data_IF_688351184695
#
_entry.id   IF_688351184695
#
_cell.length_a   1.000
_cell.length_b   1.000
_cell.length_c   1.000
_cell.angle_alpha   90.00
_cell.angle_beta   90.00
_cell.angle_gamma   90.00
#
_symmetry.space_group_name_H-M   'P 1'
#
loop_
_entity.id
_entity.type
_entity.pdbx_description
1 polymer ?
#
# COMPACT_ATOMS: atom_id res chain seq x y z
N UNK A 1 13.94 -13.31 4.75
CA UNK A 1 12.49 -14.04 3.86
C UNK A 1 11.76 -13.01 3.01
N UNK A 2 11.07 -13.55 1.93
CA UNK A 2 10.22 -12.72 0.73
C UNK A 2 9.42 -12.16 1.82
N UNK A 3 8.12 -12.65 2.32
CA UNK A 3 7.03 -12.23 3.67
C UNK A 3 7.96 -10.61 4.06
N UNK A 4 8.99 -10.35 4.56
CA UNK A 4 9.49 -9.48 5.22
C UNK A 4 9.78 -8.59 4.37
N UNK A 5 10.54 -8.82 3.12
CA UNK A 5 10.92 -7.54 2.53
C UNK A 5 10.13 -6.37 2.33
N UNK A 6 9.22 -6.86 2.41
CA UNK A 6 8.03 -5.09 2.30
C UNK A 6 7.91 -4.41 3.14
N UNK A 7 9.17 -4.42 4.75
CA UNK A 7 9.05 -4.01 6.21
C UNK A 7 10.23 -3.61 6.06
N UNK A 8 10.64 -2.57 7.18
CA UNK A 8 11.57 -2.16 7.54
C UNK A 8 12.44 -3.19 8.57
N UNK A 9 14.22 -3.15 8.74
CA UNK A 9 14.75 -3.69 9.64
C UNK A 9 13.69 -3.51 11.30
N UNK A 10 13.11 -2.73 11.59
CA UNK A 10 12.39 -2.64 13.13
C UNK A 10 11.30 -3.10 12.93
N UNK A 11 10.77 -3.03 12.08
CA UNK A 11 9.44 -3.54 11.85
C UNK A 11 9.65 -4.71 11.83
N UNK A 12 10.03 -5.44 11.23
CA UNK A 12 10.73 -7.26 11.15
C UNK A 12 11.11 -7.28 12.86
N UNK A 13 11.74 -6.30 13.77
CA UNK A 13 12.32 -6.96 14.75
C UNK A 13 10.92 -6.63 15.51
N UNK A 14 10.09 -6.31 15.22
CA UNK A 14 8.78 -6.02 16.11
C UNK A 14 7.77 -6.97 15.82
N UNK A 15 7.78 -7.55 14.78
CA UNK A 15 6.75 -8.77 14.36
C UNK A 15 7.71 -9.63 15.06
N UNK A 16 8.71 -10.03 15.25
CA UNK A 16 9.57 -11.38 15.67
C UNK A 16 8.79 -11.36 16.87
N UNK A 17 8.54 -10.26 17.96
CA UNK A 17 8.21 -10.05 19.10
C UNK A 17 7.03 -10.43 20.02
N UNK A 18 6.09 -10.43 18.25
CA UNK A 18 4.67 -10.64 19.05
C UNK A 18 4.18 -11.62 18.06
N UNK A 19 5.19 -12.62 17.57
CA UNK A 19 4.80 -13.82 16.29
C UNK A 19 4.68 -14.80 17.50
N UNK A 20 3.62 -15.69 17.08
CA UNK A 20 3.42 -16.86 17.96
C UNK A 20 3.41 -17.89 17.07
N UNK A 21 4.85 -19.01 17.25
CA UNK A 21 4.92 -20.01 16.51
C UNK A 21 4.18 -21.27 16.43
N UNK A 22 4.09 -21.99 15.17
CA UNK A 22 2.97 -22.90 15.23
C UNK A 22 3.39 -24.02 14.44
N UNK A 23 3.54 -25.00 14.77
CA UNK A 23 3.36 -26.62 13.58
C UNK A 23 2.26 -26.91 13.65
N UNK A 24 2.06 -27.32 12.42
CA UNK A 24 0.53 -28.12 11.43
C UNK A 24 1.06 -29.17 11.00
N UNK A 25 0.53 -30.50 10.99
CA UNK A 25 0.61 -31.55 10.24
C UNK A 25 0.01 -31.17 8.64
N UNK A 26 0.36 -31.93 7.51
CA UNK A 26 -0.58 -31.85 6.14
C UNK A 26 -1.80 -32.18 6.81
N UNK A 27 -2.72 -31.02 5.79
CA UNK A 27 -4.21 -31.37 4.97
C UNK A 27 -4.66 -30.36 6.37
N UNK A 28 -4.26 -29.91 6.87
CA UNK A 28 -4.89 -28.70 8.03
C UNK A 28 -5.78 -27.83 7.70
N UNK A 29 -6.82 -27.20 7.77
CA UNK A 29 -7.72 -26.23 7.37
C UNK A 29 -7.30 -24.83 8.07
N UNK A 30 -6.58 -24.17 7.81
CA UNK A 30 -5.96 -23.15 8.28
C UNK A 30 -6.42 -22.02 8.35
N UNK A 31 -7.49 -21.51 7.40
CA UNK A 31 -8.33 -20.43 7.05
C UNK A 31 -9.47 -21.09 5.46
N UNK A 32 -10.41 -20.61 6.38
CA UNK A 32 -12.01 -20.84 5.18
C UNK A 32 -12.36 -19.49 5.25
N UNK A 33 -12.42 -19.88 3.46
CA UNK A 33 -13.39 -18.48 2.86
C UNK A 33 -14.60 -18.04 3.64
N UNK A 34 -14.88 -16.45 3.46
CA UNK A 34 -15.83 -16.25 4.35
C UNK A 34 -15.24 -16.02 5.75
N UNK A 35 -14.34 -16.41 6.64
CA UNK A 35 -14.69 -16.20 8.08
C UNK A 35 -13.72 -14.88 7.99
N UNK A 36 -13.66 -14.47 9.68
CA UNK A 36 -13.09 -13.22 9.53
C UNK A 36 -11.56 -13.58 10.06
N UNK A 37 -10.63 -12.61 9.23
CA UNK A 37 -9.27 -13.11 9.64
C UNK A 37 -8.50 -12.45 10.63
N UNK A 38 -8.11 -12.98 11.49
CA UNK A 38 -7.34 -12.31 12.77
C UNK A 38 -5.98 -12.63 12.93
N UNK A 39 -5.26 -13.20 12.01
CA UNK A 39 -3.57 -13.43 11.81
C UNK A 39 -3.10 -13.62 10.29
N UNK A 40 -1.93 -12.69 10.60
CA UNK A 40 -1.17 -13.36 9.38
C UNK A 40 -0.28 -14.12 9.60
N UNK A 41 -0.20 -15.03 8.44
CA UNK A 41 0.45 -15.87 8.31
C UNK A 41 1.83 -15.79 7.98
N UNK A 42 3.07 -16.58 7.95
CA UNK A 42 4.33 -16.17 7.46
C UNK A 42 5.17 -18.17 7.52
N UNK A 43 5.09 -18.43 6.33
CA UNK A 43 5.48 -19.89 6.12
C UNK A 43 6.97 -20.29 6.21
N UNK A 44 7.44 -20.30 7.63
CA UNK A 44 8.79 -20.72 7.67
C UNK A 44 9.08 -21.95 7.12
N UNK A 45 8.40 -22.93 7.19
CA UNK A 45 9.12 -24.08 6.44
C UNK A 45 7.37 -25.28 6.12
N UNK A 46 7.47 -25.82 4.33
CA UNK A 46 6.45 -26.34 4.43
C UNK A 46 5.64 -25.58 3.07
N UNK A 47 4.30 -25.98 2.15
CA UNK A 47 3.80 -25.19 1.95
C UNK A 47 2.26 -25.45 2.20
N UNK A 48 1.63 -24.40 1.75
CA UNK A 48 0.04 -24.60 1.68
C UNK A 48 -0.99 -24.16 0.22
N UNK A 49 -1.55 -25.06 0.11
CA UNK A 49 -2.63 -24.51 -1.09
C UNK A 49 -3.84 -23.68 -0.88
N UNK A 50 -3.95 -22.46 -1.83
CA UNK A 50 -4.85 -21.62 -1.70
C UNK A 50 -6.11 -21.98 -2.61
N UNK A 51 -7.23 -22.11 -1.72
CA UNK A 51 -8.61 -22.64 -2.69
C UNK A 51 -9.62 -21.71 -2.89
N UNK A 52 -10.28 -20.82 -3.93
CA UNK A 52 -11.86 -20.36 -4.06
C UNK A 52 -12.64 -21.62 -4.11
N UNK A 53 -13.72 -21.56 -3.62
CA UNK A 53 -15.08 -22.16 -3.66
C UNK A 53 -15.68 -21.73 -5.24
N UNK A 54 -15.68 -23.02 -6.17
CA UNK A 54 -16.51 -22.11 -7.19
C UNK A 54 -18.14 -22.72 -6.83
N UNK A 55 -18.77 -21.42 -6.40
CA UNK A 55 -20.35 -21.41 -6.17
C UNK A 55 -20.81 -21.52 -7.73
N UNK A 56 -20.39 -21.47 -8.30
CA UNK A 56 -21.61 -21.41 -9.94
C UNK A 56 -21.35 -23.28 -9.99
N UNK A 57 -20.00 -23.83 -9.91
CA UNK A 57 -20.75 -25.25 -9.89
C UNK A 57 -21.09 -25.84 -8.98
N UNK A 58 -20.74 -25.42 -7.65
CA UNK A 58 -21.57 -26.31 -6.85
C UNK A 58 -22.59 -25.52 -6.84
N UNK A 59 -23.78 -24.77 -6.87
CA UNK A 59 -25.01 -24.39 -6.77
C UNK A 59 -25.42 -25.09 -7.91
N UNK A 60 -25.20 -25.45 -9.09
CA UNK A 60 -25.96 -26.33 -10.22
C UNK A 60 -25.91 -27.36 -9.83
N UNK A 61 -24.66 -28.51 -8.68
CA UNK A 61 -24.58 -29.65 -8.31
C UNK A 61 -25.91 -29.73 -7.36
N UNK A 62 -25.58 -28.64 -6.85
CA UNK A 62 -27.14 -28.79 -5.39
C UNK A 62 -28.67 -28.59 -5.89
N UNK A 63 -28.62 -28.38 -7.43
CA UNK A 63 -29.65 -28.02 -7.60
C UNK A 63 -29.93 -29.26 -8.20
N UNK A 64 -29.20 -29.90 -9.08
CA UNK A 64 -29.13 -31.23 -9.33
C UNK A 64 -29.88 -32.02 -8.11
N UNK A 65 -29.18 -32.14 -7.19
CA UNK A 65 -29.40 -33.27 -5.93
C UNK A 65 -30.35 -33.01 -5.67
N UNK A 66 -31.09 -31.73 -5.11
CA UNK A 66 -32.17 -31.37 -4.05
C UNK A 66 -33.46 -32.16 -5.22
N UNK A 67 -33.41 -31.98 -6.42
CA UNK A 67 -34.55 -32.36 -6.89
C UNK A 67 -34.92 -34.58 -6.23
N UNK A 68 -33.93 -35.20 -5.81
CA UNK A 68 -33.64 -35.75 -5.22
C UNK A 68 -34.05 -35.78 -3.34
N UNK A 69 -35.34 -35.30 -3.03
CA UNK A 69 -35.68 -34.67 -1.46
C UNK A 69 -35.55 -35.99 -1.07
N UNK A 70 -34.16 -36.32 -0.05
CA UNK A 70 -34.41 -36.66 0.80
C UNK A 70 -34.58 -36.10 2.40
N UNK A 71 -36.45 -36.63 2.95
CA UNK A 71 -36.06 -35.91 4.24
C UNK A 71 -35.66 -35.75 5.21
N UNK A 72 -34.34 -34.51 5.61
CA UNK A 72 -33.20 -34.57 6.51
C UNK A 72 -33.88 -34.77 7.72
N UNK A 73 -35.35 -33.98 8.64
CA UNK A 73 -36.39 -34.45 9.24
C UNK A 73 -36.21 -35.50 10.63
N UNK A 74 -35.82 -36.66 9.51
CA UNK A 74 -36.16 -38.05 10.11
C UNK A 74 -34.89 -38.48 10.26
N UNK A 75 -33.38 -38.20 9.49
CA UNK A 75 -32.47 -38.93 10.13
C UNK A 75 -32.12 -38.91 11.57
N UNK A 76 -31.35 -40.33 11.50
CA UNK A 76 -30.74 -40.56 12.91
C UNK A 76 -29.47 -39.86 12.75
N UNK A 77 -29.01 -39.89 14.28
CA UNK A 77 -27.79 -39.38 14.69
C UNK A 77 -26.55 -39.63 13.84
N UNK A 78 -26.30 -40.91 13.32
CA UNK A 78 -25.29 -41.16 12.67
C UNK A 78 -25.76 -40.70 11.30
N UNK A 79 -26.64 -40.64 10.71
CA UNK A 79 -26.92 -40.35 8.81
C UNK A 79 -26.69 -38.97 8.60
N UNK A 80 -27.30 -38.24 9.89
CA UNK A 80 -26.41 -36.51 9.98
C UNK A 80 -24.82 -36.64 9.96
N UNK A 81 -24.48 -37.47 10.75
CA UNK A 81 -22.71 -37.68 10.74
C UNK A 81 -21.97 -37.93 9.59
N UNK A 82 -22.85 -38.79 9.21
CA UNK A 82 -22.31 -39.39 7.27
C UNK A 82 -23.15 -38.36 6.14
N UNK A 83 -23.91 -37.89 6.73
CA UNK A 83 -23.97 -36.65 5.63
C UNK A 83 -23.51 -34.95 5.76
N UNK A 84 -22.88 -34.62 6.40
CA UNK A 84 -22.03 -33.76 6.97
C UNK A 84 -20.55 -34.03 6.05
N UNK A 85 -20.16 -35.62 6.64
CA UNK A 85 -19.07 -35.85 5.73
C UNK A 85 -19.01 -35.64 4.48
N UNK A 86 -19.65 -36.32 4.05
CA UNK A 86 -20.30 -35.98 2.63
C UNK A 86 -19.58 -34.18 2.10
N UNK A 87 -20.62 -33.83 2.86
CA UNK A 87 -20.67 -32.13 2.66
C UNK A 87 -19.31 -31.12 2.75
N UNK A 88 -18.72 -32.16 3.61
CA UNK A 88 -16.96 -31.65 3.19
C UNK A 88 -16.13 -32.43 2.50
N UNK A 89 -16.60 -33.32 1.97
CA UNK A 89 -15.94 -34.17 0.55
C UNK A 89 -16.71 -33.35 -0.60
N UNK A 90 -17.84 -32.74 -0.88
CA UNK A 90 -18.07 -31.92 -1.67
C UNK A 90 -17.10 -30.90 -1.37
N UNK A 91 -17.36 -29.53 -0.80
CA UNK A 91 -16.89 -28.81 -0.40
C UNK A 91 -15.26 -28.68 -1.67
N UNK A 92 -14.51 -30.28 -0.99
CA UNK A 92 -13.38 -30.22 -1.78
C UNK A 92 -13.50 -30.43 -2.81
N UNK A 93 -13.96 -31.12 -3.51
CA UNK A 93 -14.26 -31.53 -4.89
C UNK A 93 -14.63 -30.47 -6.06
N UNK A 94 -15.26 -29.40 -4.87
CA UNK A 94 -15.40 -27.91 -6.10
C UNK A 94 -14.27 -26.54 -5.59
N UNK A 95 -13.40 -27.14 -4.62
CA UNK A 95 -12.51 -26.09 -4.33
C UNK A 95 -11.25 -25.91 -5.32
N UNK A 96 -11.18 -25.16 -6.38
CA UNK A 96 -10.51 -24.72 -7.07
C UNK A 96 -9.10 -23.93 -6.42
N UNK A 97 -7.85 -24.57 -6.71
CA UNK A 97 -6.50 -24.60 -6.64
C UNK A 97 -6.21 -23.55 -7.32
N UNK A 98 -6.11 -22.14 -6.77
CA UNK A 98 -5.98 -20.89 -7.43
C UNK A 98 -4.03 -20.68 -7.58
N UNK A 99 -3.52 -21.07 -5.92
CA UNK A 99 -1.80 -21.13 -5.93
C UNK A 99 -1.63 -21.79 -5.09
N UNK A 100 -0.47 -22.24 -4.69
CA UNK A 100 0.44 -23.12 -3.64
C UNK A 100 1.60 -21.94 -3.16
N UNK A 101 1.36 -21.40 -2.24
CA UNK A 101 2.61 -20.59 -1.29
C UNK A 101 3.27 -21.73 -0.36
N UNK A 102 5.24 -21.18 -0.99
CA UNK A 102 6.03 -21.91 -0.16
C UNK A 102 6.57 -21.39 0.96
N UNK A 103 7.26 -22.16 1.95
CA UNK A 103 8.51 -21.52 2.98
C UNK A 103 8.83 -19.74 2.07
N UNK A 104 9.01 -19.07 3.29
CA UNK A 104 9.17 -17.39 2.91
C UNK A 104 8.01 -16.59 2.32
N UNK A 105 7.06 -17.43 1.93
CA UNK A 105 5.62 -16.30 1.59
C UNK A 105 4.79 -16.13 2.56
N UNK A 106 3.83 -15.25 2.32
CA UNK A 106 3.08 -14.65 3.78
C UNK A 106 1.52 -14.83 3.14
N UNK A 107 0.87 -14.91 3.54
CA UNK A 107 -0.75 -14.55 3.35
C UNK A 107 -1.50 -14.61 4.32
N UNK A 108 -3.16 -13.64 4.22
CA UNK A 108 -3.94 -12.93 5.26
C UNK A 108 -3.52 -11.74 5.45
N UNK A 109 -2.62 -10.94 5.15
CA UNK A 109 -2.71 -9.48 5.38
C UNK A 109 -3.82 -8.47 4.61
N UNK A 110 -4.81 -9.27 3.55
CA UNK A 110 -5.26 -8.52 2.82
C UNK A 110 -6.60 -8.14 3.54
N UNK A 111 -6.89 -9.34 4.38
CA UNK A 111 -8.21 -8.80 4.98
C UNK A 111 -8.07 -8.21 6.56
N UNK A 112 -6.79 -7.76 6.52
CA UNK A 112 -6.57 -6.38 7.48
C UNK A 112 -6.77 -4.96 7.13
N UNK A 113 -7.15 -4.84 5.04
CA UNK A 113 -7.36 -3.41 5.26
C UNK A 113 -8.93 -2.92 5.49
N UNK A 114 -9.57 -3.85 5.49
CA UNK A 114 -10.94 -2.80 6.21
C UNK A 114 -11.29 -3.74 7.31
N UNK A 115 -11.93 -2.80 7.86
CA UNK A 115 -12.69 -3.76 9.41
C UNK A 115 -14.05 -4.63 8.66
N UNK A 116 -14.22 -5.88 9.34
CA UNK A 116 -14.98 -6.96 9.09
C UNK A 116 -15.14 -7.53 7.60
N UNK A 117 -13.44 -7.29 7.10
CA UNK A 117 -13.10 -8.27 5.82
C UNK A 117 -13.14 -9.72 6.26
N UNK A 118 -13.96 -10.19 5.02
CA UNK A 118 -13.60 -11.49 5.49
C UNK A 118 -12.63 -12.14 4.84
N UNK A 119 -11.80 -13.46 4.91
CA UNK A 119 -11.49 -14.30 3.97
C UNK A 119 -11.47 -14.43 2.32
N UNK A 120 -10.69 -14.06 1.64
CA UNK A 120 -11.70 -14.40 -0.02
C UNK A 120 -11.01 -15.64 -0.76
N UNK A 121 -10.37 -16.54 0.43
CA UNK A 121 -9.96 -17.86 -0.02
C UNK A 121 -9.74 -18.57 1.14
N UNK A 122 -9.42 -19.68 0.95
CA UNK A 122 -9.19 -21.31 2.42
C UNK A 122 -7.90 -21.38 1.98
N UNK A 123 -7.55 -21.69 3.20
CA UNK A 123 -5.79 -22.19 3.11
C UNK A 123 -5.65 -23.10 4.01
N UNK A 124 -5.08 -24.26 3.08
CA UNK A 124 -4.34 -25.55 3.74
C UNK A 124 -3.02 -25.86 3.44
N UNK A 125 -2.80 -26.90 4.53
CA UNK A 125 -1.74 -27.44 4.70
C UNK A 125 -1.12 -28.48 3.19
N UNK A 126 -0.19 -28.65 2.48
CA UNK A 126 0.10 -29.97 1.82
C UNK A 126 0.86 -30.65 2.76
N UNK A 127 1.86 -29.81 3.67
CA UNK A 127 2.59 -30.99 3.84
C UNK A 127 2.90 -30.48 5.27
N UNK A 128 3.60 -31.05 6.31
CA UNK A 128 3.57 -30.61 7.93
C UNK A 128 4.59 -29.26 7.68
N UNK A 129 4.11 -28.19 8.47
CA UNK A 129 4.25 -26.73 8.18
C UNK A 129 4.41 -26.12 9.15
N UNK A 130 5.29 -25.00 9.13
CA UNK A 130 6.00 -24.32 10.14
C UNK A 130 5.27 -23.10 10.06
N UNK A 131 4.90 -22.43 10.81
CA UNK A 131 4.17 -21.00 10.79
C UNK A 131 4.52 -19.68 11.86
N UNK A 132 4.76 -18.60 11.59
CA UNK A 132 4.68 -17.52 12.34
C UNK A 132 3.58 -16.88 12.06
N UNK A 133 2.71 -16.63 13.19
CA UNK A 133 1.23 -16.04 13.46
C UNK A 133 1.75 -14.72 13.88
N UNK A 134 1.03 -13.75 13.61
CA UNK A 134 0.97 -12.28 13.94
C UNK A 134 -0.65 -11.92 13.89
N UNK A 135 -1.17 -11.62 15.26
CA UNK A 135 -2.56 -10.86 15.66
C UNK A 135 -2.83 -9.98 14.57
N UNK A 136 -3.99 -9.87 14.23
CA UNK A 136 -4.47 -8.47 13.58
C UNK A 136 -4.18 -7.25 14.07
N UNK A 137 -4.61 -6.86 15.41
CA UNK A 137 -4.47 -5.92 16.27
C UNK A 137 -3.07 -5.51 16.42
N UNK A 138 -2.03 -6.47 16.61
CA UNK A 138 -0.73 -6.22 16.97
C UNK A 138 -0.17 -5.74 15.53
N UNK A 139 -1.00 -6.30 14.45
CA UNK A 139 0.06 -5.63 13.21
C UNK A 139 -0.34 -4.55 13.03
N UNK A 140 -1.24 -4.09 12.84
CA UNK A 140 -2.23 -2.65 13.04
C UNK A 140 -1.53 -1.91 14.44
N UNK A 141 -1.27 -2.26 15.24
CA UNK A 141 -0.18 -1.72 16.60
C UNK A 141 0.78 -1.03 16.18
N UNK A 142 1.47 -2.30 15.60
CA UNK A 142 2.69 -1.98 15.11
C UNK A 142 3.01 -1.54 13.75
N UNK A 143 2.17 -1.18 13.02
CA UNK A 143 2.44 -0.51 12.06
C UNK A 143 1.87 0.93 12.16
N UNK A 144 0.90 1.17 12.70
CA UNK A 144 0.58 2.40 13.34
C UNK A 144 1.31 3.20 14.02
N UNK A 145 2.14 2.56 14.95
CA UNK A 145 3.42 2.94 15.59
C UNK A 145 4.90 3.68 15.15
N UNK A 146 4.91 2.55 13.78
CA UNK A 146 5.67 2.75 12.63
C UNK A 146 5.18 3.69 11.49
N UNK A 147 3.93 4.21 11.60
CA UNK A 147 3.70 4.82 10.67
C UNK A 147 3.67 6.41 10.92
N UNK A 148 3.39 6.65 12.66
CA UNK A 148 3.81 7.91 12.59
C UNK A 148 5.18 8.03 13.12
N UNK A 149 5.38 7.10 12.79
CA UNK A 149 7.23 7.30 12.69
C UNK A 149 7.93 7.20 11.27
N UNK A 150 7.41 6.81 10.18
CA UNK A 150 7.49 6.83 9.10
C UNK A 150 5.82 6.99 8.17
N UNK A 151 5.98 8.17 7.31
CA UNK A 151 5.74 8.42 6.23
C UNK A 151 6.99 8.36 5.58
N UNK A 152 7.26 7.12 5.23
CA UNK A 152 7.87 6.64 3.90
C UNK A 152 9.52 7.69 3.62
N UNK A 153 10.54 7.58 4.98
CA UNK A 153 11.62 8.31 4.66
C UNK A 153 12.90 7.63 5.11
N UNK A 154 13.64 7.21 4.13
CA UNK A 154 14.70 7.21 4.63
C UNK A 154 15.75 8.50 4.90
N UNK A 155 16.37 8.63 5.98
CA UNK A 155 17.29 9.79 5.69
C UNK A 155 17.99 9.71 4.83
N UNK A 156 19.02 8.34 4.92
CA UNK A 156 19.76 8.36 3.93
C UNK A 156 19.38 8.61 2.53
N UNK A 157 18.13 8.06 2.19
CA UNK A 157 17.64 8.13 0.93
C UNK A 157 17.13 9.51 0.67
N UNK A 158 16.65 10.95 1.65
CA UNK A 158 16.68 12.06 1.53
C UNK A 158 18.21 12.81 1.62
N UNK A 159 18.84 12.22 1.94
CA UNK A 159 20.30 12.80 2.26
C UNK A 159 20.91 12.73 0.55
N UNK A 160 21.11 11.57 -0.07
CA UNK A 160 21.01 10.76 -1.50
C UNK A 160 20.48 12.44 -2.58
N UNK A 161 19.26 12.00 -1.99
CA UNK A 161 18.38 13.22 -3.25
C UNK A 161 18.90 14.73 -3.42
N UNK A 162 18.69 14.81 -1.66
CA UNK A 162 19.18 16.42 -1.25
C UNK A 162 20.54 16.73 -0.34
N UNK A 163 21.40 17.02 -1.38
CA UNK A 163 22.80 17.39 -0.97
C UNK A 163 22.55 18.70 0.24
N UNK A 164 21.63 19.37 0.52
CA UNK A 164 21.26 19.95 1.29
C UNK A 164 20.89 19.25 2.54
N UNK A 165 20.20 18.71 2.84
CA UNK A 165 19.60 17.57 3.36
C UNK A 165 21.15 16.82 4.75
N UNK A 166 22.47 16.51 3.79
CA UNK A 166 23.45 16.23 4.27
C UNK A 166 23.92 17.09 4.96
N UNK A 167 23.93 18.43 5.09
CA UNK A 167 24.53 19.31 5.65
C UNK A 167 23.66 19.39 6.86
N UNK A 168 22.20 19.23 7.03
CA UNK A 168 21.89 19.46 8.29
C UNK A 168 22.17 18.35 9.56
N UNK A 169 22.36 19.07 11.20
CA UNK A 169 22.79 17.84 11.75
C UNK A 169 21.70 16.93 12.96
N UNK A 170 21.60 15.96 11.99
CA UNK A 170 20.35 14.78 12.42
C UNK A 170 20.80 13.93 13.64
N UNK A 171 20.46 14.04 14.82
CA UNK A 171 21.31 12.69 15.40
C UNK A 171 21.20 11.93 15.62
N UNK A 172 19.73 11.31 15.11
CA UNK A 172 19.05 10.00 14.72
C UNK A 172 18.47 9.80 13.93
N UNK A 173 18.00 8.69 13.24
CA UNK A 173 16.70 8.27 12.48
C UNK A 173 15.18 8.50 12.81
N UNK A 174 15.31 9.06 13.95
CA UNK A 174 13.54 9.36 14.76
C UNK A 174 13.27 10.46 14.52
N UNK A 175 14.58 11.68 13.98
CA UNK A 175 14.35 13.17 14.03
C UNK A 175 13.68 12.90 12.09
N UNK A 176 13.57 12.13 11.74
CA UNK A 176 12.92 12.28 10.25
C UNK A 176 11.54 12.70 10.36
N UNK A 177 10.73 12.33 11.63
CA UNK A 177 9.58 12.79 11.38
C UNK A 177 9.57 13.95 11.46
N UNK A 178 10.51 14.74 11.38
CA UNK A 178 10.37 16.69 11.68
C UNK A 178 9.85 16.72 9.80
N UNK A 179 10.12 15.92 9.05
CA UNK A 179 9.58 16.01 7.80
C UNK A 179 7.87 16.08 7.62
N UNK A 180 7.56 16.39 6.76
CA UNK A 180 6.35 16.42 6.57
C UNK A 180 6.63 16.06 4.24
N UNK A 181 5.26 15.07 4.16
CA UNK A 181 5.48 14.53 2.68
C UNK A 181 3.93 14.56 2.68
N UNK A 182 3.70 15.16 1.03
CA UNK A 182 2.38 15.33 0.58
C UNK A 182 2.42 15.21 -1.01
N UNK A 183 1.32 14.22 -1.35
CA UNK A 183 1.25 14.08 -2.86
C UNK A 183 0.60 14.95 -3.55
N UNK A 184 0.56 15.66 -4.53
CA UNK A 184 0.23 16.63 -4.93
C UNK A 184 -0.51 16.36 -6.34
N UNK A 185 -2.05 16.42 -6.54
CA UNK A 185 -2.33 16.40 -7.60
C UNK A 185 -1.92 16.99 -9.52
N UNK A 186 -1.81 17.14 -10.38
CA UNK A 186 -1.62 17.93 -11.35
C UNK A 186 -2.54 19.05 -11.38
N UNK A 187 -1.74 20.46 -11.59
CA UNK A 187 -2.49 21.70 -11.83
C UNK A 187 -2.82 22.03 -10.00
N UNK A 188 -2.03 22.02 -9.45
CA UNK A 188 -2.27 22.45 -8.37
C UNK A 188 -1.08 23.13 -7.82
N UNK A 189 -1.45 24.22 -7.29
CA UNK A 189 -0.51 25.33 -6.51
C UNK A 189 0.30 24.53 -5.42
N UNK A 190 1.49 24.21 -4.89
CA UNK A 190 2.34 23.97 -3.79
C UNK A 190 2.34 25.12 -2.78
N UNK A 191 3.20 26.32 -3.27
CA UNK A 191 3.10 27.30 -2.92
C UNK A 191 2.88 28.91 -3.80
N UNK A 192 2.06 29.61 -3.46
CA UNK A 192 1.50 30.65 -3.87
C UNK A 192 2.44 32.21 -3.64
N UNK A 193 2.88 32.79 -4.58
CA UNK A 193 3.77 34.29 -4.75
C UNK A 193 2.71 35.08 -3.68
N UNK A 194 3.49 35.76 -2.52
CA UNK A 194 3.24 36.60 -1.52
C UNK A 194 2.39 36.12 -1.15
N UNK A 195 2.02 35.12 -0.64
CA UNK A 195 1.80 34.09 1.23
C UNK A 195 2.98 33.86 1.74
N UNK A 196 2.76 33.92 2.92
CA UNK A 196 4.06 33.26 3.90
C UNK A 196 4.00 32.41 4.31
N UNK A 197 4.93 31.38 3.48
CA UNK A 197 4.89 30.21 3.52
C UNK A 197 5.98 29.80 4.75
N UNK A 198 5.65 29.23 6.00
CA UNK A 198 6.40 28.76 6.88
C UNK A 198 7.48 27.18 6.32
N UNK A 199 7.16 26.76 5.61
CA UNK A 199 7.57 25.40 5.53
C UNK A 199 8.93 25.50 3.76
N UNK A 200 9.66 24.51 4.17
CA UNK A 200 10.36 24.74 2.86
C UNK A 200 10.10 23.78 2.32
N UNK A 201 10.37 23.67 1.05
CA UNK A 201 9.49 22.14 0.19
C UNK A 201 10.73 21.57 -0.69
N UNK A 202 10.64 20.55 -0.57
CA UNK A 202 12.01 20.16 -2.03
C UNK A 202 11.14 18.98 -3.06
N UNK A 203 10.85 19.19 -3.62
CA UNK A 203 10.49 18.22 -4.79
C UNK A 203 10.91 16.72 -4.68
N UNK A 204 10.72 15.54 -4.14
CA UNK A 204 11.26 14.43 -4.56
C UNK A 204 10.59 13.51 -5.93
N UNK A 205 9.65 13.91 -6.40
CA UNK A 205 9.37 13.00 -7.68
C UNK A 205 8.18 13.94 -8.15
N UNK A 206 8.17 14.08 -10.04
CA UNK A 206 7.45 14.98 -10.19
C UNK A 206 8.53 16.19 -11.53
N UNK A 207 7.30 16.82 -11.46
CA UNK A 207 7.56 18.61 -12.36
C UNK A 207 6.64 19.25 -12.30
N UNK A 208 7.42 20.99 -11.66
CA UNK A 208 6.57 22.41 -11.53
C UNK A 208 7.14 23.03 -12.01
N UNK A 209 6.37 24.15 -12.46
CA UNK A 209 7.04 25.24 -12.77
C UNK A 209 7.45 26.45 -12.25
N UNK A 210 8.61 27.20 -12.34
CA UNK A 210 9.57 28.15 -11.23
C UNK A 210 8.67 29.08 -10.74
N UNK A 211 7.60 29.83 -11.10
CA UNK A 211 6.96 30.97 -11.02
C UNK A 211 5.92 30.69 -9.41
N UNK A 212 5.56 29.50 -9.36
CA UNK A 212 4.05 29.42 -8.73
C UNK A 212 4.39 28.20 -9.39
N UNK A 213 4.86 27.42 -7.77
CA UNK A 213 4.98 25.83 -8.13
C UNK A 213 3.90 25.13 -8.40
N UNK A 214 3.40 24.98 -9.48
CA UNK A 214 2.21 24.46 -9.82
C UNK A 214 2.25 23.51 -10.81
N UNK A 215 2.13 22.20 -10.02
CA UNK A 215 2.45 20.80 -10.47
C UNK A 215 2.15 20.48 -12.08
N UNK A 216 2.96 20.35 -12.94
CA UNK A 216 2.29 19.84 -14.16
C UNK A 216 1.84 18.36 -14.38
N UNK A 217 2.54 17.53 -13.68
CA UNK A 217 2.43 16.12 -12.65
C UNK A 217 2.10 15.67 -11.95
N UNK A 218 1.30 14.81 -11.52
CA UNK A 218 1.29 14.41 -9.50
C UNK A 218 3.01 15.08 -9.16
N UNK A 219 3.13 15.26 -7.85
CA UNK A 219 4.50 15.25 -7.66
C UNK A 219 4.36 15.02 -6.01
N UNK A 220 5.52 14.50 -5.57
CA UNK A 220 5.90 14.09 -4.38
C UNK A 220 6.41 15.22 -3.63
N UNK A 221 6.44 15.96 -2.59
CA UNK A 221 6.98 16.72 -1.84
C UNK A 221 7.42 16.28 -0.57
N UNK A 222 8.36 16.65 -0.23
CA UNK A 222 9.05 16.55 1.79
C UNK A 222 9.64 17.80 1.44
N UNK A 223 8.66 18.41 2.98
CA UNK A 223 8.81 19.64 3.73
C UNK A 223 9.09 19.59 5.11
N UNK A 224 9.82 20.54 5.60
CA UNK A 224 11.00 20.61 6.55
C UNK A 224 10.56 22.16 6.62
N UNK A 225 9.98 22.01 8.53
CA UNK A 225 9.33 23.81 8.93
C UNK A 225 10.63 24.93 8.91
N UNK A 226 10.64 25.78 8.37
CA UNK A 226 11.81 27.19 9.07
C UNK A 226 12.42 27.15 10.36
N UNK A 227 11.08 26.87 11.30
CA UNK A 227 11.90 26.35 12.78
C UNK A 227 12.63 25.22 12.80
N UNK A 228 12.39 24.08 12.31
CA UNK A 228 13.31 22.94 12.33
C UNK A 228 14.27 22.54 11.38
N UNK A 229 14.40 23.42 10.49
CA UNK A 229 15.27 23.77 9.91
C UNK A 229 16.54 24.75 10.20
N UNK A 230 16.26 25.73 10.68
CA UNK A 230 17.08 26.55 11.74
C UNK A 230 17.41 25.76 13.00
N UNK A 231 17.05 25.06 13.66
CA UNK A 231 17.40 24.19 14.24
C UNK A 231 18.62 23.21 14.09
N UNK A 232 18.24 22.83 12.88
CA UNK A 232 19.38 21.77 12.37
C UNK A 232 20.34 22.43 11.41
N UNK A 233 20.08 23.63 10.95
CA UNK A 233 21.39 23.99 9.92
C UNK A 233 22.48 24.50 10.20
N UNK A 234 23.17 23.89 9.42
CA UNK A 234 24.76 24.09 9.86
C UNK A 234 25.15 25.31 9.09
N UNK A 235 26.43 25.69 9.34
CA UNK A 235 26.77 26.96 8.35
C UNK A 235 27.24 26.98 6.94
N UNK A 236 27.17 25.51 6.38
CA UNK A 236 27.62 24.84 5.45
C UNK A 236 25.93 24.65 4.66
N UNK A 237 25.34 24.63 5.64
CA UNK A 237 23.33 24.41 5.06
C UNK A 237 23.06 26.08 4.69
N UNK A 238 23.77 27.12 5.59
CA UNK A 238 23.38 28.57 5.42
C UNK A 238 24.03 28.99 4.29
N UNK A 239 25.00 28.68 4.21
CA UNK A 239 25.58 29.01 3.04
C UNK A 239 24.61 28.68 1.41
N UNK A 240 24.67 27.29 1.51
CA UNK A 240 23.91 26.62 0.20
C UNK A 240 23.02 27.16 0.12
N UNK A 241 21.68 27.81 0.79
CA UNK A 241 20.76 28.24 0.94
C UNK A 241 20.69 29.67 0.63
N UNK A 242 21.42 30.48 0.94
CA UNK A 242 21.98 31.80 0.39
C UNK A 242 22.47 31.39 -1.48
N UNK A 243 22.74 30.98 -1.65
CA UNK A 243 23.55 30.19 -3.10
C UNK A 243 22.13 29.85 -4.37
N UNK A 244 21.10 29.83 -3.39
CA UNK A 244 20.49 29.20 -4.09
C UNK A 244 19.07 30.59 -4.09
N UNK A 245 18.81 31.52 -2.89
CA UNK A 245 18.26 32.95 -3.35
C UNK A 245 18.76 33.52 -4.08
N UNK A 246 19.99 33.16 -4.96
CA UNK A 246 20.73 34.49 -5.86
C UNK A 246 20.08 34.59 -7.00
N UNK A 247 18.85 33.41 -7.43
CA UNK A 247 18.74 33.33 -8.37
C UNK A 247 16.80 34.26 -8.20
N UNK A 248 16.79 35.31 -7.99
CA UNK A 248 15.78 36.18 -8.02
C UNK A 248 15.29 35.89 -9.65
N UNK A 249 14.51 35.15 -10.27
CA UNK A 249 13.47 35.64 -11.61
C UNK A 249 12.59 36.90 -11.13
N UNK A 250 13.24 37.56 -12.08
CA UNK A 250 12.67 39.32 -12.53
C UNK A 250 11.24 38.71 -12.64
N UNK A 251 10.55 39.70 -12.01
CA UNK A 251 9.03 39.81 -12.51
C UNK A 251 8.25 39.68 -13.77
N UNK A 252 8.80 40.01 -14.82
CA UNK A 252 8.63 40.34 -15.87
C UNK A 252 9.02 38.89 -16.80
N UNK A 253 10.15 38.09 -16.05
CA UNK A 253 10.40 36.71 -16.80
C UNK A 253 9.72 35.72 -16.07
N UNK A 254 8.40 36.41 -15.20
CA UNK A 254 7.53 35.69 -14.18
C UNK A 254 6.02 35.18 -15.28
N UNK A 255 6.27 36.68 -15.69
CA UNK A 255 4.95 37.26 -16.46
C UNK A 255 4.93 36.40 -17.86
N UNK A 256 6.67 36.17 -18.47
CA UNK A 256 6.25 35.77 -19.71
C UNK A 256 5.96 34.23 -19.93
N UNK A 257 6.80 33.81 -18.94
CA UNK A 257 6.63 32.28 -18.74
C UNK A 257 5.27 31.61 -18.16
N UNK A 258 4.40 32.29 -17.54
CA UNK A 258 3.22 32.27 -16.96
C UNK A 258 2.16 32.64 -18.49
N UNK A 259 2.91 33.57 -19.00
CA UNK A 259 2.06 33.60 -20.13
C UNK A 259 1.85 32.61 -21.32
N UNK A 260 3.08 32.32 -21.77
CA UNK A 260 3.75 31.49 -22.62
C UNK A 260 3.04 30.11 -22.29
N UNK A 261 2.65 29.46 -20.89
CA UNK A 261 2.41 27.98 -20.91
C UNK A 261 0.90 28.64 -20.79
N UNK A 262 0.01 29.21 -20.32
CA UNK A 262 -1.32 29.23 -20.43
C UNK A 262 -1.98 29.62 -21.97
N UNK A 263 -0.95 30.15 -22.60
CA UNK A 263 -1.39 30.27 -24.57
C UNK A 263 -1.51 28.70 -24.97
N UNK A 264 0.20 28.17 -24.37
CA UNK A 264 0.21 26.14 -25.00
C UNK A 264 -1.03 25.74 -24.18
N UNK A 265 -1.86 26.15 -23.11
CA UNK A 265 -2.95 25.03 -22.66
C UNK A 265 -4.52 25.73 -23.74
N UNK A 266 -4.31 26.68 -23.91
CA UNK A 266 -5.19 27.64 -24.71
C UNK A 266 -5.27 26.90 -25.96
N UNK A 267 -3.50 27.00 -26.82
CA UNK A 267 -3.18 25.93 -27.97
C UNK A 267 -4.07 24.58 -27.94
N UNK A 268 -3.68 24.06 -26.87
CA UNK A 268 -3.87 22.65 -26.69
C UNK A 268 -5.08 22.06 -26.94
N UNK A 269 -5.84 22.47 -25.78
CA UNK A 269 -7.12 22.45 -26.05
C UNK A 269 -7.95 22.50 -26.98
N UNK A 270 -7.73 24.16 -28.07
CA UNK A 270 -8.10 24.21 -29.19
C UNK A 270 -7.96 23.17 -30.67
N UNK A 271 -6.73 22.64 -30.10
CA UNK A 271 -5.98 21.70 -31.00
C UNK A 271 -6.55 20.47 -30.83
N UNK A 272 -7.21 20.07 -29.49
CA UNK A 272 -7.74 18.80 -29.20
C UNK A 272 -9.20 18.84 -29.81
N UNK A 273 -10.02 19.82 -29.29
CA UNK A 273 -11.17 19.90 -29.47
C UNK A 273 -11.46 20.19 -31.17
N UNK A 274 -10.53 20.61 -31.93
CA UNK A 274 -10.86 20.54 -33.51
C UNK A 274 -10.41 19.39 -34.11
N UNK A 275 -9.51 17.85 -33.33
CA UNK A 275 -9.82 16.69 -33.51
C UNK A 275 -11.09 15.60 -33.28
N UNK A 276 -11.55 16.11 -32.25
CA UNK A 276 -12.71 15.51 -32.29
C UNK A 276 -14.04 16.41 -32.76
N UNK A 277 -13.97 17.02 -33.29
CA UNK A 277 -14.77 17.95 -34.65
C UNK A 277 -14.28 17.03 -35.78
N UNK A 278 -13.31 16.57 -36.06
CA UNK A 278 -13.16 15.99 -37.27
C UNK A 278 -13.76 14.78 -37.69
N UNK A 279 -13.38 14.09 -35.92
CA UNK A 279 -13.64 12.74 -35.62
C UNK A 279 -15.53 12.65 -35.75
N UNK A 280 -16.25 13.88 -35.75
CA UNK A 280 -17.64 13.29 -35.56
C UNK A 280 -18.46 13.98 -36.86
N UNK A 281 -17.40 14.39 -37.75
CA UNK A 281 -17.90 14.47 -38.93
C UNK A 281 -17.16 13.06 -40.34
N UNK A 282 -16.83 11.94 -39.66
CA UNK A 282 -16.69 10.85 -40.13
C UNK A 282 -17.11 9.50 -39.54
N UNK A 283 -18.24 9.84 -38.57
CA UNK A 283 -19.16 9.13 -38.46
C UNK A 283 -20.75 9.54 -38.85
#
# INVERSE_FOLDING_TARGET
>A
MKAFRKYSSEIQKSFLKVAVYEKWQSGRLLVREGHIGRYLFIILQGSVSITILDRVTMENFRKKHNEQKVDTSKMSFEEARVERRKEMDYERAYNNVVSVSKAGDSFGDASFRSEGCIRAASVRTECDSEFLLILKEDFESILSSFANFSKGLNLIELQLQFPLLKSLNFKNDKEISVFDIRVIPPNQAIVIEGEVEETIWFIRSGSGNDVTIITNTRVEIVGISRFDFRKRATDKSRELVKGLNERRIEFNEIGANYLENVNWLKYKKKSFNSLIEQRKRHV
#
